data_IF_661684257796
#
_entry.id   IF_661684257796
#
_cell.length_a   1.000
_cell.length_b   1.000
_cell.length_c   1.000
_cell.angle_alpha   90.00
_cell.angle_beta   90.00
_cell.angle_gamma   90.00
#
_symmetry.space_group_name_H-M   'P 1'
#
loop_
_entity.id
_entity.type
_entity.pdbx_description
1 polymer ?
#
# COMPACT_ATOMS: atom_id res chain seq x y z
N UNK A 1 -15.33 -4.16 -1.37
CA UNK A 1 -13.69 -5.28 -1.29
C UNK A 1 -13.05 -4.51 -0.88
N UNK A 2 -11.89 -5.26 -0.22
CA UNK A 2 -10.67 -4.88 0.91
C UNK A 2 -9.41 -4.10 -0.04
N UNK A 3 -8.88 -2.97 0.27
CA UNK A 3 -8.36 -2.86 -0.45
C UNK A 3 -6.66 -3.72 -0.59
N UNK A 4 -6.19 -3.51 -1.86
CA UNK A 4 -4.97 -3.88 -2.35
C UNK A 4 -3.60 -3.37 -1.57
N UNK A 5 -2.40 -3.78 -1.64
CA UNK A 5 -1.61 -3.32 -0.61
C UNK A 5 -1.31 -1.80 -1.73
N UNK A 6 -1.10 -2.16 -3.21
CA UNK A 6 -1.05 -1.15 -4.09
C UNK A 6 -1.93 -0.19 -3.64
N UNK A 7 -3.18 -0.38 -3.62
CA UNK A 7 -4.04 1.10 -3.72
C UNK A 7 -3.63 1.88 -1.83
N UNK A 8 -3.60 1.00 -0.87
CA UNK A 8 -2.68 1.15 0.15
C UNK A 8 -1.54 2.00 0.57
N UNK A 9 -0.48 1.74 -0.44
CA UNK A 9 0.38 2.79 -0.25
C UNK A 9 0.12 3.70 -1.20
N UNK A 10 -0.11 3.47 -2.17
CA UNK A 10 -0.50 4.56 -3.17
C UNK A 10 -1.41 6.05 -2.20
N UNK A 11 -2.43 5.64 -1.29
CA UNK A 11 -3.35 6.15 -0.89
C UNK A 11 -2.80 6.92 0.46
N UNK A 12 -1.30 6.23 0.76
CA UNK A 12 -0.69 7.36 1.58
C UNK A 12 -0.51 8.42 1.71
N UNK A 13 -0.88 9.32 2.59
CA UNK A 13 -0.38 10.78 2.40
C UNK A 13 1.23 11.34 2.17
N UNK A 14 1.39 11.89 1.52
CA UNK A 14 2.41 12.37 0.99
C UNK A 14 2.77 13.79 2.07
N UNK A 15 1.91 14.47 2.08
CA UNK A 15 2.00 15.76 3.37
C UNK A 15 0.82 15.93 3.87
N UNK A 16 0.68 15.51 5.27
CA UNK A 16 -0.56 15.99 5.98
C UNK A 16 0.13 15.38 7.97
N UNK A 17 -0.77 15.93 8.57
CA UNK A 17 -0.19 16.45 10.12
C UNK A 17 0.39 15.16 10.60
N UNK A 18 0.41 13.66 9.85
CA UNK A 18 1.01 12.65 10.43
C UNK A 18 2.18 12.67 9.98
N UNK A 19 2.83 12.81 8.75
CA UNK A 19 3.87 12.96 7.79
C UNK A 19 4.42 14.12 8.96
N UNK A 20 4.12 15.25 9.13
CA UNK A 20 4.55 16.36 9.46
C UNK A 20 5.22 16.15 10.69
N UNK A 21 4.47 15.64 11.72
CA UNK A 21 4.51 15.20 13.24
C UNK A 21 5.99 13.76 13.35
N UNK A 22 6.04 13.06 12.45
CA UNK A 22 6.94 11.83 11.97
C UNK A 22 7.94 12.53 11.64
N UNK A 23 8.57 13.98 10.56
CA UNK A 23 9.44 14.39 10.14
C UNK A 23 9.94 15.38 11.39
N UNK A 24 8.85 15.55 12.24
CA UNK A 24 9.38 16.36 13.62
C UNK A 24 10.41 15.80 14.22
N UNK A 25 9.99 14.37 14.31
CA UNK A 25 10.63 13.53 15.77
C UNK A 25 12.13 13.10 14.54
N UNK A 26 11.70 13.38 13.38
CA UNK A 26 12.96 12.39 12.45
C UNK A 26 14.80 12.88 13.33
N UNK A 27 14.65 13.43 13.96
CA UNK A 27 15.93 14.17 14.61
C UNK A 27 16.88 12.93 15.35
N UNK A 28 15.35 11.86 16.31
CA UNK A 28 15.60 11.04 17.32
C UNK A 28 16.09 9.73 16.13
N UNK A 29 15.88 9.66 15.15
CA UNK A 29 16.96 8.63 14.18
C UNK A 29 17.37 9.08 12.96
N UNK A 30 18.01 9.96 12.99
CA UNK A 30 18.09 10.60 11.48
C UNK A 30 18.46 9.83 10.44
N UNK A 31 17.84 9.80 9.08
CA UNK A 31 18.06 8.60 8.31
C UNK A 31 17.66 7.77 8.32
N UNK A 32 16.80 6.96 9.40
CA UNK A 32 15.89 5.88 9.29
C UNK A 32 15.09 6.21 8.24
N UNK A 33 14.28 7.10 8.59
CA UNK A 33 12.65 6.54 7.79
C UNK A 33 12.99 8.30 6.66
N UNK A 34 12.27 7.44 5.81
CA UNK A 34 11.59 8.51 4.71
C UNK A 34 9.83 8.00 4.53
N UNK A 35 9.24 9.34 3.90
CA UNK A 35 7.75 9.25 3.54
C UNK A 35 7.93 8.36 2.59
N UNK A 36 8.22 7.04 2.04
CA UNK A 36 7.81 6.31 1.18
C UNK A 36 5.94 6.09 0.86
N UNK A 37 5.64 6.71 -0.30
CA UNK A 37 4.38 6.59 -0.70
C UNK A 37 4.42 6.43 -2.71
N UNK A 38 3.34 5.89 -3.07
CA UNK A 38 3.44 5.19 -4.16
C UNK A 38 3.76 3.89 -4.36
N UNK A 39 3.48 2.90 -4.72
CA UNK A 39 3.83 1.69 -4.82
C UNK A 39 4.63 1.11 -5.28
N UNK A 40 5.28 1.37 -6.30
CA UNK A 40 6.22 1.26 -7.20
C UNK A 40 7.56 2.54 -7.31
N UNK A 41 6.92 3.74 -6.91
CA UNK A 41 8.65 4.34 -6.07
C UNK A 41 8.58 3.44 -4.96
N UNK A 42 7.91 2.48 -3.76
CA UNK A 42 8.37 1.56 -2.99
C UNK A 42 9.34 0.42 -3.43
N UNK A 43 8.71 -0.01 -4.64
CA UNK A 43 9.70 -1.19 -4.87
C UNK A 43 11.34 -0.44 -5.37
N UNK A 44 11.23 0.81 -6.27
CA UNK A 44 12.37 1.59 -6.68
C UNK A 44 13.26 1.34 -5.64
N UNK A 45 12.83 2.05 -4.64
CA UNK A 45 13.26 2.57 -3.45
C UNK A 45 14.01 1.72 -2.45
N UNK A 46 13.08 0.42 -2.43
CA UNK A 46 13.29 -0.58 -1.50
C UNK A 46 14.32 -1.73 -1.85
N UNK A 47 14.57 -2.05 -3.54
CA UNK A 47 15.12 -2.96 -3.59
C UNK A 47 15.92 -1.94 -5.22
N UNK A 48 15.80 -1.18 -5.16
CA UNK A 48 16.99 -0.37 -6.11
C UNK A 48 16.90 -0.78 -7.52
N UNK A 49 15.71 -1.73 -8.28
CA UNK A 49 15.63 -2.24 -9.55
C UNK A 49 15.28 -0.76 -9.79
N UNK A 50 15.59 -0.93 -11.34
CA UNK A 50 15.17 0.57 -12.11
C UNK A 50 14.63 -0.50 -13.49
N UNK A 51 14.24 -1.68 -13.97
CA UNK A 51 13.66 -2.09 -15.07
C UNK A 51 12.54 -2.03 -14.52
N UNK A 52 11.80 -1.73 -15.72
CA UNK A 52 10.06 -1.63 -15.74
C UNK A 52 9.65 -2.96 -15.52
N UNK A 53 9.90 -4.32 -16.49
CA UNK A 53 9.80 -5.44 -15.88
C UNK A 53 9.87 -5.80 -15.03
N UNK A 54 10.98 -5.52 -14.26
CA UNK A 54 11.36 -6.67 -12.99
C UNK A 54 10.27 -5.81 -11.99
N UNK A 55 10.19 -4.84 -11.87
CA UNK A 55 9.41 -3.70 -11.11
C UNK A 55 7.87 -4.09 -11.12
N UNK A 56 7.36 -4.20 -12.32
CA UNK A 56 5.94 -4.79 -12.46
C UNK A 56 5.97 -6.27 -11.68
N UNK A 57 7.04 -6.91 -12.66
CA UNK A 57 6.61 -8.47 -12.21
C UNK A 57 6.97 -8.71 -10.01
N UNK A 58 7.73 -7.82 -9.59
CA UNK A 58 7.67 -7.82 -8.24
C UNK A 58 6.41 -6.98 -7.73
N UNK A 59 5.29 -6.28 -8.32
CA UNK A 59 4.53 -5.84 -7.99
C UNK A 59 3.11 -6.80 -8.16
N UNK A 60 3.45 -7.54 -9.09
CA UNK A 60 2.29 -8.25 -9.46
C UNK A 60 2.21 -9.51 -8.52
N UNK A 61 3.89 -10.20 -8.11
CA UNK A 61 3.67 -10.76 -7.28
C UNK A 61 3.44 -10.62 -5.59
N UNK A 62 3.72 -9.09 -5.50
CA UNK A 62 3.39 -8.53 -3.87
C UNK A 62 1.62 -8.44 -3.91
N UNK A 63 1.01 -8.41 -4.87
CA UNK A 63 -0.19 -8.42 -4.77
C UNK A 63 -0.90 -9.69 -4.69
N UNK A 64 -0.47 -10.90 -5.42
CA UNK A 64 -0.10 -11.99 -4.76
C UNK A 64 -0.28 -12.60 -3.22
N UNK A 65 0.88 -12.20 -3.10
CA UNK A 65 1.38 -12.61 -1.69
C UNK A 65 0.62 -11.77 -0.40
N UNK A 66 0.23 -10.49 -1.12
CA UNK A 66 -0.21 -9.82 0.32
C UNK A 66 -1.77 -10.84 0.72
N UNK A 67 -2.54 -11.00 -0.64
CA UNK A 67 -3.57 -11.89 -0.33
C UNK A 67 -3.63 -13.45 -0.14
N UNK A 68 -2.79 -13.72 0.04
CA UNK A 68 -2.36 -15.25 0.15
C UNK A 68 -2.48 -15.24 2.22
N UNK A 69 -3.50 -15.95 2.59
CA UNK A 69 -3.85 -16.05 4.18
C UNK A 69 -2.61 -16.40 4.99
N UNK A 70 -1.97 -17.28 4.55
CA UNK A 70 -0.85 -17.76 5.00
C UNK A 70 0.58 -17.15 5.04
N UNK A 71 0.80 -15.79 4.33
CA UNK A 71 1.45 -14.84 4.84
C UNK A 71 1.47 -13.88 5.79
N UNK A 72 0.01 -13.96 6.32
CA UNK A 72 0.07 -12.65 7.51
C UNK A 72 -0.41 -11.33 7.25
N UNK A 73 0.31 -11.04 6.06
CA UNK A 73 0.26 -9.06 5.44
C UNK A 73 -1.20 -8.73 6.00
N UNK A 74 -1.58 -9.28 5.44
CA UNK A 74 -3.58 -8.87 5.20
C UNK A 74 -3.89 -8.73 7.02
N UNK A 75 -3.67 -9.69 7.43
CA UNK A 75 -4.07 -9.27 9.38
C UNK A 75 -2.81 -8.16 9.47
N UNK A 76 -2.13 -8.10 9.78
CA UNK A 76 -0.78 -7.13 9.87
C UNK A 76 -1.51 -5.46 9.54
N UNK A 77 -1.61 -5.56 8.08
CA UNK A 77 -2.63 -4.31 8.00
C UNK A 77 -3.79 -3.97 8.75
N UNK A 78 -4.82 -5.09 9.05
CA UNK A 78 -5.98 -4.51 9.35
C UNK A 78 -5.89 -4.43 10.99
N UNK A 79 -4.76 -4.96 11.55
CA UNK A 79 -4.30 -4.73 13.18
C UNK A 79 -3.93 -2.96 13.42
N UNK A 80 -3.08 -2.51 12.33
CA UNK A 80 -2.55 -1.18 12.41
C UNK A 80 -3.44 -0.44 12.14
N UNK A 81 -4.43 -0.82 10.94
CA UNK A 81 -5.35 0.01 10.83
C UNK A 81 -6.74 0.54 11.81
N UNK A 82 -6.79 -1.01 12.73
CA UNK A 82 -8.12 -1.16 13.65
C UNK A 82 -7.48 -0.56 15.16
N UNK A 83 -6.36 -0.60 15.38
CA UNK A 83 -5.79 0.07 16.47
C UNK A 83 -5.87 1.70 16.09
N UNK A 84 -5.81 2.28 15.32
CA UNK A 84 -5.63 3.87 14.68
C UNK A 84 -6.75 4.10 14.78
N UNK A 85 -7.89 3.77 13.95
CA UNK A 85 -9.25 3.43 13.97
C UNK A 85 -10.36 3.66 14.84
N UNK A 86 -10.21 2.32 16.29
CA UNK A 86 -10.44 2.51 17.52
C UNK A 86 -10.29 3.73 18.39
N UNK A 87 -9.54 4.13 18.35
CA UNK A 87 -9.00 5.04 18.96
C UNK A 87 -9.95 6.65 18.19
N UNK A 88 -10.03 7.25 16.52
CA UNK A 88 -10.48 7.99 15.93
C UNK A 88 -12.30 7.32 16.28
N UNK A 89 -13.00 6.56 16.08
CA UNK A 89 -14.61 5.88 15.77
C UNK A 89 -15.50 6.63 16.92
N UNK A 90 -14.68 7.13 18.43
CA UNK A 90 -15.52 7.96 19.19
C UNK A 90 -15.95 9.36 18.86
N UNK A 91 -14.48 9.68 18.23
CA UNK A 91 -14.99 11.53 17.51
C UNK A 91 -16.04 11.49 16.53
N UNK A 92 -15.87 10.86 15.71
CA UNK A 92 -16.61 10.39 14.39
C UNK A 92 -18.10 10.41 14.67
N UNK A 93 -18.27 9.52 15.67
CA UNK A 93 -19.86 9.12 15.86
C UNK A 93 -20.66 10.20 16.00
N UNK A 94 -19.87 10.82 16.77
CA UNK A 94 -20.25 12.56 17.42
C UNK A 94 -20.60 13.44 16.07
N UNK A 95 -19.32 13.08 14.89
CA UNK A 95 -19.79 13.90 13.68
C UNK A 95 -21.16 13.18 12.94
N UNK A 96 -21.27 11.96 12.84
CA UNK A 96 -21.95 11.55 11.81
C UNK A 96 -23.47 12.15 12.24
N UNK A 97 -23.98 12.51 13.25
CA UNK A 97 -24.94 13.21 13.16
C UNK A 97 -25.54 14.79 12.87
N UNK A 98 -23.89 14.82 12.17
CA UNK A 98 -24.09 16.67 11.81
C UNK A 98 -23.66 16.90 10.16
N UNK A 99 -24.00 15.60 9.36
CA UNK A 99 -24.06 15.77 7.85
C UNK A 99 -24.59 16.80 7.29
N UNK A 100 -24.45 18.09 7.21
CA UNK A 100 -25.20 19.01 6.74
C UNK A 100 -24.61 20.46 6.58
N UNK A 101 -23.67 20.75 7.52
CA UNK A 101 -22.66 21.71 8.31
C UNK A 101 -21.42 21.67 7.38
N UNK A 102 -20.59 22.64 6.63
CA UNK A 102 -19.32 22.26 6.47
C UNK A 102 -18.52 22.69 7.97
N UNK A 103 -17.82 21.70 8.05
CA UNK A 103 -17.14 21.71 9.32
C UNK A 103 -15.92 22.07 8.71
N UNK A 104 -15.62 23.14 9.17
CA UNK A 104 -13.98 23.33 9.12
C UNK A 104 -13.04 22.79 9.79
N UNK A 105 -11.91 22.48 10.23
CA UNK A 105 -10.93 21.77 10.86
C UNK A 105 -10.20 22.90 12.23
N UNK A 106 -11.14 23.65 12.11
CA UNK A 106 -10.80 24.14 13.79
C UNK A 106 -12.06 24.29 14.15
N UNK A 107 -13.70 23.75 14.16
CA UNK A 107 -14.34 23.40 14.80
C UNK A 107 -14.11 21.81 15.62
N UNK A 108 -13.22 21.21 15.48
CA UNK A 108 -12.64 20.29 16.07
C UNK A 108 -11.65 20.04 17.09
N UNK A 109 -10.83 21.67 16.35
CA UNK A 109 -10.03 22.41 17.72
C UNK A 109 -10.73 22.62 19.12
N UNK A 110 -11.88 23.01 19.43
CA UNK A 110 -12.55 23.73 20.11
C UNK A 110 -13.08 22.78 21.04
N UNK A 111 -13.28 21.10 20.97
CA UNK A 111 -13.08 20.55 22.10
C UNK A 111 -12.35 19.83 22.21
N UNK A 112 -11.11 19.64 22.43
CA UNK A 112 -9.88 18.99 22.52
C UNK A 112 -9.78 18.69 24.01
N UNK A 113 -10.29 17.44 24.63
CA UNK A 113 -10.08 16.75 25.96
C UNK A 113 -9.17 16.03 26.41
N UNK A 114 -7.67 16.26 26.84
CA UNK A 114 -7.08 15.34 27.27
C UNK A 114 -7.20 14.44 27.50
N UNK A 115 -7.05 12.98 27.48
CA UNK A 115 -7.71 11.67 27.55
C UNK A 115 -6.99 11.48 28.99
N UNK A 116 -7.66 10.52 30.12
CA UNK A 116 -7.48 10.17 31.74
C UNK A 116 -5.68 9.50 30.66
N UNK A 117 -5.13 9.54 32.30
CA UNK A 117 -3.73 8.85 32.08
C UNK A 117 -3.94 7.71 32.24
N UNK A 118 -4.89 6.71 32.99
CA UNK A 118 -4.96 5.17 32.86
C UNK A 118 -5.45 4.84 31.73
N UNK A 119 -6.27 5.57 30.73
CA UNK A 119 -6.50 5.17 29.19
C UNK A 119 -5.88 5.73 28.17
N UNK A 120 -4.96 6.59 28.43
CA UNK A 120 -3.45 6.39 27.82
C UNK A 120 -2.31 5.28 28.16
N UNK A 121 -2.40 4.84 29.61
CA UNK A 121 -1.48 3.88 29.69
C UNK A 121 -1.82 2.43 28.84
N UNK A 122 -3.43 2.21 28.75
CA UNK A 122 -3.91 0.97 28.07
C UNK A 122 -3.88 1.24 26.93
N UNK A 123 -4.00 2.37 25.64
CA UNK A 123 -4.17 2.61 24.87
C UNK A 123 -1.92 2.13 24.28
N UNK A 124 -1.42 3.20 25.36
CA UNK A 124 0.13 2.63 24.80
C UNK A 124 0.30 1.38 24.71
N UNK A 125 0.37 0.23 25.59
CA UNK A 125 -0.31 -1.33 25.73
C UNK A 125 -0.60 -2.14 24.89
N UNK A 126 -1.74 -1.52 24.36
CA UNK A 126 -2.46 -2.32 23.32
C UNK A 126 -1.51 -2.23 22.31
N UNK A 127 -0.96 -0.84 21.55
CA UNK A 127 -0.37 -0.46 20.44
C UNK A 127 0.87 -1.47 20.50
N UNK A 128 1.87 -1.60 21.83
CA UNK A 128 2.99 -2.81 22.12
C UNK A 128 2.44 -4.07 21.59
N UNK A 129 1.19 -4.64 22.10
CA UNK A 129 0.69 -5.90 21.76
C UNK A 129 0.31 -6.12 20.20
N UNK A 130 -0.52 -4.95 19.99
CA UNK A 130 -0.89 -5.20 18.53
C UNK A 130 0.71 -4.77 17.69
N UNK A 131 1.95 -4.55 17.79
CA UNK A 131 2.90 -4.52 17.33
C UNK A 131 3.67 -6.01 17.52
N UNK A 132 3.47 -6.58 18.81
CA UNK A 132 3.89 -8.32 18.72
C UNK A 132 3.61 -9.01 17.64
N UNK A 133 2.10 -8.92 17.97
CA UNK A 133 1.45 -9.71 17.06
C UNK A 133 1.48 -9.48 15.37
N UNK A 134 1.86 -8.30 15.19
CA UNK A 134 2.13 -8.08 13.52
C UNK A 134 3.06 -8.33 13.32
N UNK A 135 4.02 -8.24 14.43
CA UNK A 135 5.51 -8.70 14.00
C UNK A 135 5.65 -10.33 13.87
N UNK A 136 5.32 -10.76 14.95
CA UNK A 136 5.07 -11.97 14.32
C UNK A 136 4.15 -12.73 13.41
N UNK A 137 3.22 -12.07 12.89
CA UNK A 137 2.20 -12.57 11.56
C UNK A 137 3.14 -12.31 10.47
N UNK A 138 4.29 -11.13 10.15
CA UNK A 138 4.91 -10.79 9.31
C UNK A 138 6.28 -12.11 9.14
N UNK A 139 6.58 -12.18 9.82
CA UNK A 139 7.86 -12.88 10.07
C UNK A 139 7.73 -14.50 10.62
N UNK A 140 6.23 -14.91 10.08
CA UNK A 140 5.75 -16.38 9.95
C UNK A 140 5.48 -17.22 11.30
N UNK A 141 5.41 -16.19 12.40
CA UNK A 141 6.04 -16.85 13.91
C UNK A 141 4.94 -17.21 14.29
N UNK A 142 4.29 -18.32 14.58
CA UNK A 142 3.10 -18.68 14.84
C UNK A 142 2.06 -19.03 15.65
N UNK A 143 2.56 -18.03 16.63
CA UNK A 143 2.20 -17.52 17.95
C UNK A 143 2.94 -15.87 18.51
N UNK A 144 2.04 -15.11 18.97
CA UNK A 144 2.80 -14.21 19.11
C UNK A 144 3.53 -14.15 20.29
N UNK A 145 4.85 -13.64 20.34
CA UNK A 145 6.29 -13.97 21.12
C UNK A 145 6.56 -12.52 21.25
N UNK A 146 6.64 -11.82 22.52
CA UNK A 146 7.35 -10.68 23.09
C UNK A 146 8.77 -10.75 23.12
N UNK A 147 9.21 -12.06 23.08
CA UNK A 147 10.90 -11.99 23.29
C UNK A 147 11.23 -12.46 21.92
N UNK A 148 10.84 -13.03 20.92
CA UNK A 148 11.31 -13.11 19.62
C UNK A 148 11.37 -11.43 18.78
N UNK A 149 10.12 -10.73 19.67
CA UNK A 149 9.89 -9.47 18.74
C UNK A 149 11.19 -8.46 19.77
N UNK A 150 10.76 -8.30 20.97
CA UNK A 150 12.40 -7.54 21.49
C UNK A 150 13.63 -7.80 20.57
N UNK A 151 13.84 -8.83 20.37
CA UNK A 151 15.50 -9.33 19.58
C UNK A 151 15.18 -9.10 18.52
N UNK A 152 14.30 -8.63 17.72
CA UNK A 152 14.28 -7.91 16.52
C UNK A 152 13.94 -6.57 16.87
N UNK A 153 13.28 -5.85 17.76
CA UNK A 153 13.78 -4.38 17.86
C UNK A 153 15.16 -3.76 18.30
N UNK A 154 16.00 -4.73 18.95
CA UNK A 154 16.85 -4.54 19.08
C UNK A 154 18.01 -4.14 18.18
N UNK A 155 17.65 -5.82 17.27
CA UNK A 155 18.67 -5.81 16.35
C UNK A 155 18.46 -5.46 14.48
N UNK A 156 16.60 -5.70 14.65
CA UNK A 156 16.44 -5.49 13.09
C UNK A 156 15.54 -4.54 12.87
N UNK A 157 14.66 -3.90 13.13
CA UNK A 157 14.06 -2.90 13.32
C UNK A 157 14.87 -1.88 12.44
N UNK A 158 14.03 -1.03 11.50
CA UNK A 158 14.44 -0.10 10.83
C UNK A 158 13.55 0.89 10.15
N UNK A 159 13.58 1.22 9.53
CA UNK A 159 12.11 2.51 8.16
C UNK A 159 11.35 2.77 9.23
N UNK A 160 10.23 2.38 8.46
CA UNK A 160 8.76 2.80 9.18
C UNK A 160 8.56 2.18 10.39
N UNK A 161 9.26 0.86 10.19
CA UNK A 161 8.95 -0.29 11.87
C UNK A 161 9.43 0.69 13.02
N UNK A 162 10.62 1.21 12.73
CA UNK A 162 11.63 1.74 13.83
C UNK A 162 10.85 3.26 14.40
N UNK A 163 10.85 4.07 13.35
CA UNK A 163 10.04 5.76 13.27
C UNK A 163 8.59 5.16 13.79
N UNK A 164 8.28 4.12 13.54
CA UNK A 164 6.62 3.82 14.71
C UNK A 164 6.85 3.24 15.84
N UNK A 165 7.78 2.74 16.35
CA UNK A 165 8.10 2.37 18.04
C UNK A 165 8.76 4.00 18.81
N UNK A 166 9.09 4.31 17.68
CA UNK A 166 9.92 5.93 18.32
C UNK A 166 8.64 7.31 18.55
N UNK A 167 7.55 7.24 17.62
CA UNK A 167 7.01 7.59 17.66
C UNK A 167 5.57 7.42 18.67
N UNK A 168 5.91 6.11 19.24
CA UNK A 168 5.24 5.52 19.82
C UNK A 168 5.56 6.06 21.40
N UNK A 169 6.93 5.95 21.76
CA UNK A 169 7.22 6.29 22.67
C UNK A 169 7.80 7.66 22.93
N UNK A 170 7.23 8.58 21.81
CA UNK A 170 7.16 10.07 21.65
C UNK A 170 5.58 10.51 22.06
N UNK A 171 4.70 9.92 21.22
CA UNK A 171 3.88 10.85 21.21
C UNK A 171 2.55 9.82 22.15
N UNK A 172 2.98 8.71 22.49
CA UNK A 172 1.88 8.31 23.62
C UNK A 172 2.15 7.81 25.24
N UNK A 173 3.58 7.69 24.62
CA UNK A 173 4.47 7.62 25.92
C UNK A 173 5.13 9.04 26.79
N UNK A 174 6.05 9.79 26.47
CA UNK A 174 6.64 10.78 26.83
C UNK A 174 6.10 12.25 26.59
N UNK A 175 5.67 12.54 25.92
CA UNK A 175 4.76 13.49 25.84
C UNK A 175 3.02 13.79 26.51
N UNK A 176 2.35 12.84 26.46
CA UNK A 176 1.16 12.48 27.58
C UNK A 176 1.08 12.27 28.94
N UNK A 177 2.43 11.44 28.92
CA UNK A 177 2.62 10.75 30.47
C UNK A 177 3.82 11.29 31.27
N UNK A 178 4.65 12.20 30.54
CA UNK A 178 5.66 12.88 31.16
C UNK A 178 6.64 11.81 30.94
N UNK A 179 7.64 12.09 31.39
CA UNK A 179 9.20 11.12 31.93
C UNK A 179 9.22 10.09 32.61
N UNK A 180 8.05 10.27 33.76
CA UNK A 180 8.01 8.88 34.50
C UNK A 180 6.91 7.80 34.00
N UNK A 181 6.88 8.01 32.63
CA UNK A 181 5.96 7.10 31.98
C UNK A 181 5.73 5.67 32.17
N UNK A 182 6.69 5.11 32.32
CA UNK A 182 6.76 3.59 32.04
C UNK A 182 6.73 3.08 33.67
N UNK A 183 6.92 3.71 34.27
CA UNK A 183 6.62 3.53 36.07
C UNK A 183 5.18 3.83 35.93
N UNK A 184 5.05 4.73 35.77
CA UNK A 184 3.06 4.90 35.55
C UNK A 184 1.96 3.97 34.94
N UNK A 185 2.53 3.47 33.68
CA UNK A 185 1.90 2.62 32.91
C UNK A 185 2.02 1.14 34.05
N UNK A 186 3.05 1.05 34.66
CA UNK A 186 3.42 -0.39 35.70
C UNK A 186 2.74 -0.27 36.60
N UNK A 187 2.41 1.09 37.23
CA UNK A 187 1.04 1.11 38.32
C UNK A 187 0.21 1.11 37.91
N UNK A 188 -0.48 1.63 36.76
CA UNK A 188 -1.86 1.45 36.30
C UNK A 188 -1.86 0.01 35.92
N UNK A 189 -1.26 -0.72 35.38
CA UNK A 189 -1.43 -2.16 34.90
C UNK A 189 -1.27 -2.54 35.96
N UNK A 190 -0.48 -2.96 36.67
CA UNK A 190 -0.56 -4.09 38.40
C UNK A 190 -1.47 -3.49 39.13
N UNK A 191 -2.29 -2.21 39.16
CA UNK A 191 -3.35 -1.83 40.39
C UNK A 191 -4.88 -1.78 39.15
N UNK A 192 -4.78 -2.28 38.14
CA UNK A 192 -5.95 -2.33 37.25
C UNK A 192 -6.51 -3.70 37.44
N UNK A 193 -7.94 -3.68 37.96
CA UNK A 193 -8.63 -5.00 37.28
C UNK A 193 -9.17 -5.08 35.77
N UNK A 194 -9.59 -5.97 35.51
CA UNK A 194 -10.06 -6.32 33.83
C UNK A 194 -10.98 -5.70 33.38
N UNK A 195 -11.72 -4.56 34.29
CA UNK A 195 -12.86 -4.06 33.78
C UNK A 195 -12.29 -3.01 33.00
N UNK A 196 -11.37 -2.35 33.45
CA UNK A 196 -10.97 -0.74 32.52
C UNK A 196 -10.35 -2.08 31.06
N UNK A 197 -9.36 -2.74 31.27
CA UNK A 197 -9.52 -3.48 30.42
C UNK A 197 -10.48 -3.69 28.86
N UNK A 198 -12.02 -4.12 29.54
CA UNK A 198 -12.78 -4.09 28.85
C UNK A 198 -13.59 -3.21 28.74
N UNK A 199 -13.59 -2.39 28.98
CA UNK A 199 -14.46 -0.86 28.59
C UNK A 199 -13.61 -0.09 27.83
N UNK A 200 -12.60 -0.34 27.60
CA UNK A 200 -11.46 -0.14 26.44
C UNK A 200 -11.99 -0.36 25.01
N UNK A 201 -12.42 0.65 24.14
CA UNK A 201 -13.12 0.44 22.96
C UNK A 201 -11.94 -0.11 22.08
N UNK A 202 -10.73 0.38 22.00
CA UNK A 202 -9.70 -0.40 21.15
C UNK A 202 -9.05 -2.03 21.72
N UNK A 203 -9.03 -2.36 23.03
CA UNK A 203 -9.19 -3.71 23.45
C UNK A 203 -10.76 -4.48 22.83
N UNK A 204 -11.62 -3.86 22.84
CA UNK A 204 -12.81 -4.44 22.19
C UNK A 204 -13.07 -4.75 21.09
N UNK A 205 -12.23 -3.40 20.00
CA UNK A 205 -12.18 -3.96 18.87
C UNK A 205 -10.71 -4.82 18.45
N UNK A 206 -9.31 -5.09 19.12
CA UNK A 206 -8.72 -6.08 19.10
C UNK A 206 -8.77 -6.93 19.93
N UNK A 207 -9.71 -7.57 21.09
CA UNK A 207 -9.62 -9.06 21.54
C UNK A 207 -9.87 -10.50 21.29
N UNK A 208 -9.87 -10.01 19.43
CA UNK A 208 -10.10 -11.18 19.21
C UNK A 208 -8.39 -12.04 18.59
N UNK A 209 -7.82 -10.86 18.59
CA UNK A 209 -6.19 -10.81 17.95
C UNK A 209 -5.50 -11.33 19.36
N UNK A 210 -5.77 -10.49 20.27
CA UNK A 210 -5.15 -10.82 21.65
C UNK A 210 -4.99 -12.39 22.14
N UNK A 211 -3.80 -12.81 22.45
CA UNK A 211 -3.66 -14.64 22.79
C UNK A 211 -4.47 -14.50 24.41
N UNK A 212 -4.93 -15.20 24.89
CA UNK A 212 -5.70 -15.81 25.86
C UNK A 212 -7.55 -16.05 25.69
N UNK A 213 -7.65 -16.81 26.75
CA UNK A 213 -9.10 -17.13 26.56
C UNK A 213 -10.28 -16.30 27.74
N UNK A 214 -9.41 -15.47 28.47
CA UNK A 214 -10.45 -14.66 28.95
C UNK A 214 -9.50 -13.01 29.23
N UNK A 215 -10.12 -12.05 29.76
CA UNK A 215 -9.75 -10.83 29.78
C UNK A 215 -8.27 -11.09 30.54
N UNK A 216 -8.13 -11.58 31.81
CA UNK A 216 -7.09 -12.19 32.39
C UNK A 216 -6.09 -12.16 32.10
N UNK A 217 -6.07 -13.33 31.08
CA UNK A 217 -4.91 -14.03 30.14
C UNK A 217 -4.63 -13.08 29.12
N UNK A 218 -5.48 -12.12 28.65
CA UNK A 218 -5.21 -10.94 27.58
C UNK A 218 -4.33 -10.15 28.25
N UNK A 219 -4.56 -9.64 29.73
CA UNK A 219 -4.25 -8.66 30.25
C UNK A 219 -2.60 -9.34 30.53
N UNK A 220 -2.10 -10.54 30.78
CA UNK A 220 -1.10 -10.98 31.25
C UNK A 220 -0.39 -10.88 29.90
N UNK A 221 -0.97 -11.61 28.60
CA UNK A 221 0.00 -11.09 27.42
C UNK A 221 0.32 -9.33 27.03
N UNK A 222 -0.62 -8.59 27.23
CA UNK A 222 -0.39 -7.27 27.02
C UNK A 222 0.99 -6.58 28.06
N UNK A 223 0.83 -7.34 29.23
CA UNK A 223 1.82 -7.24 30.38
C UNK A 223 3.37 -7.25 30.26
N UNK A 224 3.11 -8.74 29.43
CA UNK A 224 4.43 -9.40 29.36
C UNK A 224 5.04 -8.78 27.76
N UNK A 225 3.86 -7.88 26.68
CA UNK A 225 4.55 -7.50 25.93
C UNK A 225 5.41 -6.07 26.07
N UNK A 226 4.66 -5.40 26.98
CA UNK A 226 5.12 -4.78 28.02
C UNK A 226 6.90 -4.20 28.90
N UNK A 227 6.54 -5.29 29.41
CA UNK A 227 7.93 -5.68 30.02
C UNK A 227 8.96 -5.83 29.28
N UNK A 228 8.47 -6.41 28.06
CA UNK A 228 10.03 -7.06 27.09
C UNK A 228 10.63 -5.75 26.54
N UNK A 229 9.60 -4.75 26.44
CA UNK A 229 10.64 -3.53 25.57
C UNK A 229 10.75 -2.70 26.33
N UNK A 230 10.40 -2.76 27.66
CA UNK A 230 11.07 -1.80 28.66
C UNK A 230 12.78 -1.40 28.76
N UNK A 231 13.51 -2.57 28.51
CA UNK A 231 14.98 -2.27 27.99
C UNK A 231 15.04 -1.76 27.08
N UNK A 232 14.42 -1.57 25.74
CA UNK A 232 14.69 -1.05 24.62
C UNK A 232 14.35 0.60 24.67
N UNK A 233 12.93 0.61 25.36
CA UNK A 233 12.67 2.14 25.46
C UNK A 233 13.59 2.92 26.56
N UNK A 234 13.81 2.40 27.63
CA UNK A 234 15.09 2.88 28.72
C UNK A 234 16.26 3.64 27.70
N UNK A 235 16.80 2.63 26.85
CA UNK A 235 18.04 2.67 26.06
C UNK A 235 17.71 3.83 25.22
N UNK A 236 16.69 3.82 24.57
CA UNK A 236 16.23 4.91 23.69
C UNK A 236 15.95 6.69 24.65
N UNK A 237 15.22 6.20 25.57
CA UNK A 237 15.83 7.72 26.44
C UNK A 237 16.57 8.11 26.59
N UNK A 238 18.01 7.12 27.46
CA UNK A 238 19.06 7.74 27.22
C UNK A 238 19.82 8.24 26.44
N UNK A 239 20.07 7.12 25.46
CA UNK A 239 20.50 7.79 24.36
C UNK A 239 20.55 9.05 23.53
N UNK A 240 19.04 9.24 23.63
CA UNK A 240 18.23 10.44 22.63
C UNK A 240 18.35 11.89 23.83
N UNK A 241 17.88 11.53 24.90
CA UNK A 241 17.94 12.51 26.07
C UNK A 241 16.29 12.70 25.59
N UNK A 242 15.27 12.62 25.30
CA UNK A 242 14.26 12.58 25.09
C UNK A 242 13.83 13.49 26.06
N UNK A 243 12.56 14.17 26.14
CA UNK A 243 12.39 15.11 27.07
C UNK A 243 10.46 15.37 26.65
N UNK A 244 9.35 15.85 27.19
CA UNK A 244 8.24 16.61 26.43
C UNK A 244 8.59 17.83 25.85
N UNK A 245 9.57 18.64 26.79
CA UNK A 245 10.12 19.67 25.76
C UNK A 245 10.38 20.13 25.04
N UNK A 246 11.37 18.94 24.57
CA UNK A 246 11.98 18.58 23.32
C UNK A 246 11.22 18.16 22.16
N UNK A 247 10.23 17.30 22.58
CA UNK A 247 9.31 16.68 21.81
C UNK A 247 8.83 17.81 21.21
N UNK A 248 7.81 18.66 22.22
CA UNK A 248 6.80 19.98 22.11
C UNK A 248 7.72 20.68 21.00
N UNK A 249 8.91 21.39 21.55
CA UNK A 249 9.96 22.21 20.49
C UNK A 249 9.94 21.78 19.16
N UNK A 250 9.96 20.34 19.15
CA UNK A 250 10.22 19.86 17.60
C UNK A 250 8.95 19.97 16.65
N UNK A 251 7.72 19.55 17.47
CA UNK A 251 6.59 19.50 17.18
C UNK A 251 5.70 21.19 16.44
N UNK A 252 6.00 22.06 17.56
CA UNK A 252 5.95 23.71 17.15
C UNK A 252 6.58 23.96 16.16
N UNK A 253 7.50 23.60 15.46
CA UNK A 253 8.37 24.40 14.47
C UNK A 253 7.81 23.91 13.41
N UNK A 254 6.65 22.35 13.28
CA UNK A 254 6.17 21.86 11.67
C UNK A 254 4.97 22.04 12.15
N UNK A 255 4.16 22.55 13.03
CA UNK A 255 2.63 22.60 13.12
C UNK A 255 2.61 23.71 13.80
N UNK A 256 1.57 25.19 12.89
CA UNK A 256 1.31 26.07 14.43
C UNK A 256 0.43 25.79 15.08
N UNK A 257 0.89 25.30 16.74
CA UNK A 257 0.17 25.47 17.26
C UNK A 257 -0.41 26.17 18.13
N UNK A 258 -1.50 26.62 18.41
CA UNK A 258 -1.89 28.22 19.25
C UNK A 258 -2.09 27.77 20.65
N UNK A 259 -1.48 26.80 21.39
CA UNK A 259 -1.84 27.04 22.66
C UNK A 259 -0.23 26.33 23.21
N UNK A 260 0.61 26.75 24.29
CA UNK A 260 1.50 26.45 25.26
C UNK A 260 1.77 25.76 26.28
N UNK A 261 0.45 25.10 26.14
CA UNK A 261 0.06 23.43 26.93
C UNK A 261 0.53 22.63 26.57
N UNK A 262 1.23 21.86 27.14
CA UNK A 262 1.48 20.16 26.52
C UNK A 262 0.61 18.99 26.58
N UNK A 263 -0.28 19.50 27.39
CA UNK A 263 -1.80 18.46 27.54
C UNK A 263 -2.59 18.44 26.45
N UNK A 264 -2.60 19.95 25.52
CA UNK A 264 -3.62 20.21 24.70
C UNK A 264 -2.79 19.43 23.51
N UNK A 265 -1.42 19.43 23.43
CA UNK A 265 -0.33 19.69 22.05
C UNK A 265 -0.98 17.84 22.10
N UNK A 266 -0.58 17.13 22.75
CA UNK A 266 -0.24 15.59 23.06
C UNK A 266 -2.10 15.42 22.83
N UNK A 267 -3.35 15.62 23.24
CA UNK A 267 -4.49 15.53 22.66
C UNK A 267 -4.49 15.69 21.01
N UNK A 268 -4.37 17.28 20.54
CA UNK A 268 -4.41 17.51 19.30
C UNK A 268 -3.90 16.19 18.45
N UNK A 269 -2.31 15.81 18.23
CA UNK A 269 -1.68 15.26 17.92
C UNK A 269 -2.15 13.83 17.99
N UNK A 270 -2.87 12.90 19.12
CA UNK A 270 -3.49 11.51 19.09
C UNK A 270 -4.75 12.18 18.49
N UNK A 271 -5.51 12.70 18.37
CA UNK A 271 -6.91 12.77 17.29
C UNK A 271 -6.27 13.09 16.01
N UNK A 272 -5.10 13.61 15.62
CA UNK A 272 -5.28 14.24 14.12
C UNK A 272 -4.11 13.60 13.71
N UNK A 273 -3.13 12.58 13.84
CA UNK A 273 -2.11 11.13 13.74
C UNK A 273 -2.81 9.85 13.70
N UNK A 274 -2.61 9.41 11.98
CA UNK A 274 -2.97 7.64 12.28
C UNK A 274 -1.54 6.97 12.21
N UNK A 275 0.16 7.38 12.59
CA UNK A 275 1.07 7.32 12.80
C UNK A 275 1.03 5.64 12.40
N UNK A 276 0.55 5.41 13.15
CA UNK A 276 0.45 3.51 13.43
C UNK A 276 0.03 2.42 11.92
N UNK A 277 -1.24 3.25 11.60
CA UNK A 277 -1.68 2.78 10.36
C UNK A 277 -0.80 3.36 9.00
N UNK A 278 -0.15 4.64 9.39
CA UNK A 278 1.11 4.58 8.15
C UNK A 278 1.85 4.03 7.53
N UNK A 279 2.43 3.93 9.11
CA UNK A 279 4.18 3.31 9.27
C UNK A 279 3.91 1.94 8.93
N UNK A 280 2.85 1.22 9.56
CA UNK A 280 2.31 0.22 9.15
C UNK A 280 2.14 -0.04 7.99
N UNK A 281 1.07 0.37 7.13
CA UNK A 281 1.20 -0.13 5.75
C UNK A 281 3.05 0.19 5.21
N UNK A 282 3.32 1.18 5.63
CA UNK A 282 4.87 1.41 4.68
C UNK A 282 5.76 -0.43 5.21
N UNK A 283 5.62 -0.35 6.22
CA UNK A 283 6.11 -1.77 7.12
C UNK A 283 5.92 -2.96 6.28
N UNK A 284 4.60 -3.24 6.13
CA UNK A 284 4.02 -4.37 5.39
C UNK A 284 4.38 -4.60 3.72
N UNK A 285 3.93 -3.39 3.11
CA UNK A 285 4.59 -2.84 1.95
C UNK A 285 6.31 -3.06 1.32
N UNK A 286 6.98 -3.68 2.98
CA UNK A 286 8.45 -3.91 2.48
C UNK A 286 8.76 -4.50 2.59
N UNK A 287 7.98 -5.41 3.46
CA UNK A 287 8.13 -6.68 3.36
C UNK A 287 7.69 -7.34 2.20
N UNK A 288 6.40 -7.32 1.96
CA UNK A 288 6.55 -8.20 0.76
C UNK A 288 6.61 -7.60 -0.61
N UNK A 289 7.14 -6.38 -0.75
CA UNK A 289 8.12 -6.00 -1.75
C UNK A 289 9.81 -7.00 -2.10
N UNK A 290 10.10 -7.01 -0.68
CA UNK A 290 11.19 -8.20 -0.16
C UNK A 290 11.12 -9.54 -0.94
N UNK A 291 10.07 -9.86 -0.04
CA UNK A 291 9.69 -11.60 -0.42
C UNK A 291 9.10 -11.47 -2.04
N UNK A 292 8.42 -10.61 -2.45
CA UNK A 292 8.10 -10.74 -4.09
C UNK A 292 9.52 -10.74 -5.17
N UNK A 293 10.41 -9.72 -4.60
CA UNK A 293 11.91 -9.46 -5.23
C UNK A 293 12.79 -10.66 -5.02
N UNK A 294 12.86 -11.06 -3.73
CA UNK A 294 13.17 -12.97 -3.67
C UNK A 294 12.43 -14.15 -4.70
N UNK A 295 11.42 -13.73 -5.03
CA UNK A 295 10.42 -14.83 -5.49
C UNK A 295 10.88 -14.56 -7.33
N UNK A 296 10.56 -13.21 -7.80
CA UNK A 296 11.02 -13.05 -9.06
C UNK A 296 12.73 -12.92 -9.51
N UNK A 297 13.43 -12.93 -8.92
CA UNK A 297 14.75 -13.35 -8.61
C UNK A 297 15.26 -15.14 -8.61
N UNK A 298 14.68 -15.75 -7.82
CA UNK A 298 14.47 -16.96 -8.37
C UNK A 298 13.97 -18.05 -9.26
N UNK A 299 12.85 -16.83 -9.93
CA UNK A 299 12.33 -17.50 -11.57
C UNK A 299 13.35 -16.69 -12.58
N UNK A 300 14.27 -15.56 -12.16
CA UNK A 300 15.66 -15.47 -13.52
C UNK A 300 16.17 -16.79 -13.58
N UNK A 301 16.35 -16.92 -15.18
CA UNK A 301 17.39 -17.59 -15.32
C UNK A 301 18.89 -17.90 -14.57
N UNK A 302 19.70 -18.66 -13.52
CA UNK A 302 21.13 -18.06 -12.88
C UNK A 302 21.87 -18.10 -13.91
N UNK A 303 22.31 -16.37 -14.13
CA UNK A 303 23.36 -16.39 -15.34
C UNK A 303 24.06 -17.97 -15.40
N UNK A 304 24.01 -18.88 -16.67
CA UNK A 304 24.69 -19.71 -17.20
C UNK A 304 26.04 -19.17 -17.67
N UNK A 305 27.25 -19.61 -17.31
CA UNK A 305 28.30 -19.58 -17.79
C UNK A 305 28.26 -19.94 -19.43
N UNK A 306 29.34 -19.14 -19.99
CA UNK A 306 29.35 -19.95 -21.32
C UNK A 306 29.61 -21.63 -21.94
N UNK A 307 28.80 -22.11 -21.93
CA UNK A 307 28.99 -23.33 -22.72
C UNK A 307 29.26 -23.52 -23.74
N UNK A 308 30.50 -23.19 -25.00
CA UNK A 308 30.18 -23.36 -26.41
C UNK A 308 30.12 -24.82 -26.74
N UNK A 309 29.18 -25.21 -27.50
CA UNK A 309 29.07 -26.15 -28.97
C UNK A 309 28.43 -26.29 -29.61
N UNK A 310 28.95 -26.22 -31.15
CA UNK A 310 28.40 -26.00 -32.29
C UNK A 310 27.03 -26.80 -32.71
N UNK A 311 26.46 -26.86 -33.74
CA UNK A 311 24.77 -26.64 -33.55
C UNK A 311 24.60 -28.52 -35.11
N UNK A 312 23.45 -29.29 -34.56
CA UNK A 312 23.38 -30.29 -35.95
C UNK A 312 21.81 -29.58 -35.93
N UNK A 313 21.39 -29.58 -37.03
CA UNK A 313 20.26 -29.63 -37.87
C UNK A 313 19.25 -30.52 -37.07
N UNK A 314 18.06 -29.86 -37.42
CA UNK A 314 16.88 -31.24 -37.61
C UNK A 314 15.78 -30.33 -38.00
N UNK A 315 15.71 -30.22 -39.34
CA UNK A 315 13.93 -29.76 -39.89
C UNK A 315 12.52 -30.86 -39.64
N UNK A 316 11.59 -30.75 -39.77
CA UNK A 316 10.31 -29.89 -40.61
C UNK A 316 9.45 -29.91 -39.82
N UNK A 317 8.51 -28.73 -39.89
CA UNK A 317 7.38 -28.79 -40.75
C UNK A 317 6.84 -26.98 -40.86
N UNK A 318 6.47 -26.84 -42.34
CA UNK A 318 5.71 -25.55 -42.33
C UNK A 318 4.34 -25.28 -42.03
N UNK A 319 4.04 -24.14 -41.04
CA UNK A 319 2.67 -23.83 -40.91
C UNK A 319 2.59 -22.51 -41.67
N UNK A 320 2.08 -21.80 -42.98
CA UNK A 320 1.86 -20.64 -43.35
C UNK A 320 1.39 -19.50 -42.66
N UNK A 321 2.32 -18.54 -41.82
CA UNK A 321 1.82 -17.81 -41.20
C UNK A 321 1.42 -16.40 -41.41
N UNK A 322 0.28 -15.96 -41.35
CA UNK A 322 -0.63 -14.68 -41.88
C UNK A 322 0.99 -13.29 -42.16
N UNK A 323 0.77 -13.34 -41.41
CA UNK A 323 2.09 -12.14 -40.92
C UNK A 323 3.62 -12.34 -40.98
N UNK A 324 4.17 -11.35 -41.56
CA UNK A 324 5.67 -11.82 -41.83
C UNK A 324 6.65 -10.56 -41.02
N UNK A 325 7.80 -11.29 -41.26
CA UNK A 325 9.04 -10.58 -40.25
C UNK A 325 9.44 -9.08 -41.11
N UNK A 326 8.99 -8.00 -39.92
CA UNK A 326 8.99 -6.72 -41.08
C UNK A 326 8.04 -5.95 -41.02
N UNK A 327 7.05 -7.26 -40.89
CA UNK A 327 5.55 -6.18 -41.17
C UNK A 327 5.20 -5.04 -40.10
N UNK A 328 4.75 -4.00 -40.86
CA UNK A 328 3.84 -3.22 -39.24
C UNK A 328 2.29 -3.67 -39.22
N UNK A 329 1.98 -3.54 -38.42
CA UNK A 329 0.84 -3.89 -37.64
C UNK A 329 0.17 -3.55 -36.39
N UNK A 330 -0.90 -3.65 -36.15
CA UNK A 330 -1.03 -3.14 -34.45
C UNK A 330 -1.42 -4.40 -33.78
N UNK A 331 -1.54 -4.00 -32.32
CA UNK A 331 -1.56 -5.43 -31.17
C UNK A 331 -1.90 -4.48 -30.19
N UNK A 332 -3.33 -5.42 -29.72
CA UNK A 332 -4.05 -5.27 -28.79
C UNK A 332 -3.70 -5.00 -27.48
N UNK A 333 -3.72 -4.56 -26.56
CA UNK A 333 -3.52 -4.27 -24.74
C UNK A 333 -4.68 -4.80 -24.66
N UNK A 334 -4.69 -5.96 -23.44
CA UNK A 334 -5.84 -5.99 -22.55
C UNK A 334 -6.14 -5.04 -21.37
N UNK A 335 -4.98 -5.08 -20.81
CA UNK A 335 -5.01 -3.86 -19.71
C UNK A 335 -5.38 -1.91 -20.17
N UNK A 336 -5.02 -1.81 -21.09
CA UNK A 336 -5.43 -0.60 -21.86
C UNK A 336 -6.84 -0.48 -22.24
N UNK A 337 -7.05 -1.52 -22.70
CA UNK A 337 -8.14 -2.07 -24.15
C UNK A 337 -7.80 -1.11 -24.95
N UNK A 338 -6.85 -0.74 -25.75
CA UNK A 338 -6.43 -0.33 -27.00
C UNK A 338 -5.11 -0.75 -28.31
N UNK A 339 -5.33 -0.26 -29.47
CA UNK A 339 -4.41 -0.78 -30.33
C UNK A 339 -3.13 -0.01 -30.09
N UNK A 340 -1.50 -1.32 -29.97
CA UNK A 340 -0.72 0.12 -30.38
C UNK A 340 0.25 -0.72 -31.61
N UNK A 341 0.95 0.36 -32.47
CA UNK A 341 1.50 0.08 -33.24
C UNK A 341 2.79 -0.64 -33.18
N UNK A 342 3.05 -1.47 -33.72
CA UNK A 342 4.19 -2.30 -33.88
C UNK A 342 4.90 -3.27 -34.51
N UNK A 343 6.05 -3.80 -35.28
CA UNK A 343 6.47 -4.19 -36.13
C UNK A 343 6.91 -5.55 -35.50
N UNK A 344 6.42 -6.93 -36.67
CA UNK A 344 6.85 -8.25 -36.06
C UNK A 344 8.70 -8.37 -36.66
N UNK A 345 8.94 -8.76 -35.02
CA UNK A 345 10.46 -9.00 -35.58
C UNK A 345 10.62 -10.86 -35.73
N UNK A 346 9.82 -11.53 -35.27
CA UNK A 346 10.06 -12.66 -35.24
C UNK A 346 8.95 -13.74 -35.38
N UNK A 347 8.25 -14.51 -35.80
CA UNK A 347 7.54 -15.56 -36.53
C UNK A 347 7.19 -17.00 -35.81
N UNK A 348 7.11 -17.77 -34.93
CA UNK A 348 6.70 -18.58 -34.72
C UNK A 348 5.37 -19.40 -34.69
N UNK A 349 5.16 -20.47 -35.41
CA UNK A 349 3.60 -20.89 -35.59
C UNK A 349 2.52 -19.81 -35.75
N UNK A 350 1.55 -19.55 -34.98
CA UNK A 350 0.38 -18.78 -34.53
C UNK A 350 0.71 -17.68 -33.75
N UNK A 351 2.17 -17.62 -32.96
CA UNK A 351 2.84 -16.51 -32.61
C UNK A 351 3.72 -15.34 -33.15
N UNK A 352 3.27 -14.03 -32.75
CA UNK A 352 4.59 -13.29 -33.54
C UNK A 352 4.78 -12.23 -32.60
N UNK A 353 6.16 -12.31 -32.60
CA UNK A 353 7.12 -11.58 -31.51
C UNK A 353 6.84 -10.07 -32.13
N UNK A 354 6.60 -9.54 -31.07
CA UNK A 354 6.18 -7.36 -32.13
C UNK A 354 7.38 -6.86 -31.26
N UNK A 355 7.44 -5.56 -31.69
CA UNK A 355 8.04 -4.55 -31.54
C UNK A 355 7.45 -3.06 -31.16
N UNK A 356 6.43 -2.77 -30.02
CA UNK A 356 5.98 -1.56 -30.15
C UNK A 356 6.72 -0.06 -30.54
N UNK A 357 6.33 0.07 -31.81
CA UNK A 357 6.87 1.28 -32.43
C UNK A 357 6.85 2.67 -31.41
N UNK A 358 7.98 3.21 -31.05
CA UNK A 358 8.08 4.08 -30.25
C UNK A 358 8.50 3.96 -29.06
N UNK A 359 8.15 2.71 -27.99
CA UNK A 359 8.75 1.94 -27.07
C UNK A 359 10.25 1.60 -26.97
N UNK A 360 10.19 0.91 -26.02
CA UNK A 360 11.41 0.19 -25.98
C UNK A 360 11.67 -1.54 -26.52
N UNK A 361 12.65 -2.27 -26.91
CA UNK A 361 12.48 -3.47 -26.81
C UNK A 361 12.22 -4.01 -26.01
N UNK A 362 12.49 -3.29 -24.29
CA UNK A 362 11.15 -3.96 -22.94
C UNK A 362 9.95 -3.90 -23.41
N UNK A 363 9.68 -3.45 -23.97
CA UNK A 363 7.83 -3.75 -24.64
C UNK A 363 7.83 -5.05 -25.34
N UNK A 364 8.66 -5.50 -26.37
CA UNK A 364 8.72 -6.85 -27.26
C UNK A 364 8.47 -7.82 -26.76
N UNK A 365 6.81 -8.24 -26.70
CA UNK A 365 6.65 -9.41 -27.13
C UNK A 365 6.13 -10.38 -27.79
N UNK A 366 5.55 -11.55 -27.18
CA UNK A 366 4.84 -12.50 -28.48
C UNK A 366 3.58 -12.62 -28.00
N UNK A 367 2.55 -12.51 -28.72
CA UNK A 367 1.31 -12.32 -29.29
C UNK A 367 0.43 -13.02 -30.17
N UNK A 368 -0.87 -13.50 -29.68
CA UNK A 368 -1.34 -14.84 -30.81
C UNK A 368 -1.94 -13.88 -31.88
N UNK A 369 -2.15 -14.57 -33.30
CA UNK A 369 -3.00 -14.85 -34.35
C UNK A 369 -4.07 -13.14 -33.88
N UNK A 370 -5.28 -13.24 -32.61
CA UNK A 370 -6.43 -12.87 -32.85
C UNK A 370 -5.73 -11.39 -32.16
N UNK A 371 -4.64 -11.01 -31.56
CA UNK A 371 -4.05 -9.76 -30.89
C UNK A 371 -3.80 -9.44 -32.02
N UNK A 372 -3.40 -9.40 -33.47
CA UNK A 372 -1.99 -8.60 -34.16
C UNK A 372 -3.50 -8.22 -35.86
N UNK A 373 -3.74 -7.14 -36.16
CA UNK A 373 -4.33 -6.76 -37.09
C UNK A 373 -3.65 -5.74 -37.88
N UNK A 374 -3.46 -5.51 -39.24
CA UNK A 374 -3.13 -4.60 -40.12
C UNK A 374 -3.73 -3.47 -40.59
N UNK A 375 -3.02 -2.59 -39.87
CA UNK A 375 -3.70 -1.11 -39.92
C UNK A 375 -3.22 -0.58 -41.38
N UNK A 376 -4.49 -1.11 -41.88
CA UNK A 376 -4.33 -0.48 -43.55
C UNK A 376 -5.01 1.23 -43.65
N UNK A 377 -3.67 1.66 -43.48
CA UNK A 377 -3.99 3.60 -43.80
C UNK A 377 -4.25 3.73 -45.00
N UNK A 378 -4.28 2.57 -46.03
CA UNK A 378 -4.96 3.42 -47.21
C UNK A 378 -6.55 3.18 -47.38
N UNK A 379 -7.20 2.88 -45.89
CA UNK A 379 -9.03 3.35 -46.48
C UNK A 379 -9.45 3.60 -44.68
N UNK A 380 -8.71 4.15 -43.66
CA UNK A 380 -9.11 4.93 -42.88
C UNK A 380 -9.85 6.41 -43.53
N UNK A 381 -10.61 6.98 -42.53
CA UNK A 381 -11.37 8.72 -42.77
C UNK A 381 -10.29 9.49 -42.82
N UNK A 382 -11.04 11.02 -42.61
CA UNK A 382 -10.02 11.90 -42.46
C UNK A 382 -9.83 12.08 -40.82
N UNK A 383 -10.70 11.06 -40.09
CA UNK A 383 -10.69 11.28 -38.29
C UNK A 383 -9.63 10.14 -38.18
N UNK A 384 -9.08 9.81 -38.81
CA UNK A 384 -8.28 8.26 -38.97
C UNK A 384 -8.71 7.02 -38.39
N UNK A 385 -10.18 7.02 -38.74
CA UNK A 385 -10.92 5.39 -38.72
C UNK A 385 -11.01 5.07 -39.56
N UNK A 386 -11.35 3.22 -39.26
CA UNK A 386 -11.41 2.48 -40.38
C UNK A 386 -12.50 0.95 -40.04
N UNK A 387 -12.83 0.89 -40.85
CA UNK A 387 -13.45 -0.70 -40.77
C UNK A 387 -12.40 -1.52 -40.55
N UNK A 388 -13.17 -2.34 -39.32
CA UNK A 388 -12.78 -3.32 -38.15
C UNK A 388 -11.75 -2.92 -37.45
N UNK A 389 -11.79 -1.65 -37.05
CA UNK A 389 -10.98 -1.27 -36.21
C UNK A 389 -11.68 -1.65 -34.37
N UNK A 390 -11.36 -2.23 -33.61
CA UNK A 390 -11.82 -1.60 -32.30
C UNK A 390 -11.52 -0.22 -31.75
N UNK A 391 -12.40 0.56 -31.05
CA UNK A 391 -12.22 1.48 -30.19
C UNK A 391 -12.91 1.74 -29.02
N UNK A 392 -12.50 2.92 -28.45
CA UNK A 392 -13.40 3.45 -27.09
C UNK A 392 -14.99 3.77 -27.39
N UNK A 393 -16.20 3.77 -26.96
CA UNK A 393 -17.36 4.59 -27.14
C UNK A 393 -17.83 5.07 -25.49
N UNK A 394 -18.21 6.35 -25.54
CA UNK A 394 -18.82 7.03 -24.45
C UNK A 394 -20.13 6.83 -24.58
N UNK A 395 -20.21 6.38 -23.17
CA UNK A 395 -21.94 6.42 -23.04
C UNK A 395 -22.53 7.16 -22.14
N UNK A 396 -23.13 8.27 -22.61
CA UNK A 396 -23.72 9.44 -21.49
C UNK A 396 -24.80 8.96 -20.43
N UNK A 397 -25.39 8.15 -20.33
CA UNK A 397 -26.23 7.30 -19.51
C UNK A 397 -25.34 7.32 -17.63
N UNK A 398 -24.56 6.54 -18.41
CA UNK A 398 -23.83 5.27 -17.50
C UNK A 398 -22.36 6.11 -17.42
N UNK A 399 -22.35 7.06 -17.80
CA UNK A 399 -20.79 8.15 -18.16
C UNK A 399 -19.36 7.12 -17.53
N UNK A 400 -19.34 6.03 -18.56
CA UNK A 400 -18.87 5.29 -18.66
C UNK A 400 -17.89 4.66 -20.49
N UNK A 401 -16.93 4.42 -20.38
CA UNK A 401 -16.50 4.14 -22.10
C UNK A 401 -16.38 2.16 -22.25
N UNK A 402 -16.71 1.76 -23.65
CA UNK A 402 -17.04 0.86 -23.82
C UNK A 402 -16.09 0.32 -24.82
N UNK A 403 -15.79 -0.86 -25.07
CA UNK A 403 -14.60 -1.37 -25.87
C UNK A 403 -15.97 -1.34 -27.05
N UNK A 404 -15.81 -1.45 -28.56
CA UNK A 404 -16.29 -1.67 -30.24
C UNK A 404 -15.39 -2.17 -30.87
N UNK A 405 -16.03 -2.26 -32.16
CA UNK A 405 -15.60 -2.75 -32.80
C UNK A 405 -16.26 -1.66 -34.37
N UNK A 406 -15.91 -0.96 -34.92
CA UNK A 406 -16.22 -0.14 -36.09
C UNK A 406 -16.44 -1.22 -37.56
N UNK A 407 -17.83 -1.47 -37.37
CA UNK A 407 -18.79 -2.49 -38.84
C UNK A 407 -18.36 -1.34 -40.05
N UNK A 408 -18.97 -0.78 -39.96
CA UNK A 408 -19.30 0.83 -40.60
C UNK A 408 -18.93 2.04 -40.82
N UNK A 409 -18.87 3.12 -41.94
CA UNK A 409 -18.39 3.99 -41.73
C UNK A 409 -19.50 5.04 -42.73
N UNK A 410 -20.01 5.69 -42.27
CA UNK A 410 -20.62 7.28 -43.82
C UNK A 410 -20.38 8.21 -43.11
N UNK A 411 -19.49 9.10 -43.45
CA UNK A 411 -19.08 10.78 -43.17
C UNK A 411 -18.65 10.35 -41.66
N UNK A 412 -18.54 11.33 -41.10
CA UNK A 412 -18.31 11.25 -39.40
C UNK A 412 -18.91 10.86 -38.38
N UNK A 413 -19.70 9.49 -39.35
CA UNK A 413 -20.27 8.67 -37.94
C UNK A 413 -19.81 6.95 -38.50
N UNK A 414 -20.05 6.19 -37.60
CA UNK A 414 -19.21 5.12 -37.17
C UNK A 414 -19.99 4.07 -36.85
N UNK A 415 -20.66 3.51 -37.36
CA UNK A 415 -21.31 1.69 -36.77
C UNK A 415 -20.97 0.93 -36.10
N UNK A 416 -20.86 0.92 -34.97
CA UNK A 416 -20.31 0.05 -33.85
C UNK A 416 -20.76 -1.07 -33.66
N UNK A 417 -20.33 -2.13 -33.09
CA UNK A 417 -20.45 -3.51 -32.48
C UNK A 417 -19.64 -3.14 -30.98
N UNK A 418 -20.44 -3.19 -29.97
CA UNK A 418 -19.85 -3.67 -28.57
C UNK A 418 -19.53 -5.20 -28.03
N UNK A 419 -18.37 -4.96 -27.69
CA UNK A 419 -17.69 -6.47 -27.26
C UNK A 419 -17.90 -7.02 -26.29
N UNK A 420 -18.69 -8.06 -26.28
CA UNK A 420 -19.50 -8.82 -25.14
C UNK A 420 -20.11 -8.55 -25.16
N UNK A 421 -21.23 -7.96 -26.11
CA UNK A 421 -22.95 -7.63 -26.18
C UNK A 421 -22.85 -7.77 -27.65
N UNK A 422 -24.05 -7.96 -27.58
CA UNK A 422 -25.10 -8.99 -28.70
C UNK A 422 -25.05 -7.67 -29.90
N UNK A 423 -25.27 -8.18 -31.31
CA UNK A 423 -25.46 -7.42 -32.49
C UNK A 423 -26.74 -6.40 -32.41
N UNK A 424 -27.57 -6.53 -31.65
CA UNK A 424 -28.86 -5.38 -31.35
C UNK A 424 -28.59 -4.16 -30.22
N UNK A 425 -27.32 -4.15 -29.61
CA UNK A 425 -26.46 -3.45 -28.59
C UNK A 425 -25.57 -2.39 -30.27
N UNK A 426 -25.60 -2.87 -31.22
CA UNK A 426 -24.86 -2.04 -32.51
C UNK A 426 -25.05 -0.94 -32.79
N UNK A 427 -24.84 0.63 -32.66
CA UNK A 427 -25.39 1.54 -33.09
C UNK A 427 -24.28 2.95 -33.95
N UNK A 428 -24.83 3.89 -34.18
CA UNK A 428 -23.98 4.54 -34.82
C UNK A 428 -23.43 5.73 -34.27
N UNK A 429 -22.43 5.88 -33.53
CA UNK A 429 -21.80 7.23 -33.04
C UNK A 429 -21.07 8.00 -33.73
N UNK A 430 -21.20 9.63 -33.25
CA UNK A 430 -20.47 10.42 -33.67
C UNK A 430 -19.12 10.74 -33.66
N UNK A 431 -17.58 10.70 -34.31
CA UNK A 431 -16.38 11.14 -33.54
C UNK A 431 -15.94 11.05 -32.58
N UNK A 432 -16.39 12.59 -31.90
CA UNK A 432 -16.48 12.75 -30.34
C UNK A 432 -16.35 11.91 -29.21
N UNK A 433 -17.33 10.95 -29.93
CA UNK A 433 -17.64 9.78 -28.43
C UNK A 433 -16.90 8.61 -28.44
N UNK A 434 -16.10 8.34 -29.47
CA UNK A 434 -14.97 7.90 -30.07
C UNK A 434 -13.98 7.72 -29.53
N UNK A 435 -13.02 7.47 -29.09
CA UNK A 435 -11.55 7.48 -28.23
C UNK A 435 -10.56 5.94 -29.32
#
# INVERSE_FOLDING_TARGET
MDKSIVQLVDELPADNITVKVLKAIDYLMPGQWTNLVGFENSIRTITGETDTQIIQKIRDRAVVLYHDPKSGYQSAVQLYQTIDTADVAMATAALANKVGEKISFLSILSSITPKPEVTQSFDLVLKIAVEIIAFCKLNGIPQPNPQEFVKALNNNYQDAALMRMVALVCLDGMLPLGPNFLSKIHQTIAQSDTTILTQNPVFSALSNFIPGGTPSDKLGFITQGFDAVQGWINNLVAKTGITPQSIFNALGNSIQIADDNLDFVAAFIDQSTNYYQHTGIQTVARKVILQAQESVKSELPAATLPINSNPVSGSVSSGSTQYKVGQTVEVWDEEDEDWYESTIQKVKENEYYIHYVGYGSSDDEWVNEDEVRVRDHRTTDDNGYGLGQKVKVWDDEEEEWYSAIIEKIEGDQYYVHYIGYDSSYSEWVDSDEIS
#
